data_IF_171550768214
#
_entry.id   IF_171550768214
#
_cell.length_a   1.000
_cell.length_b   1.000
_cell.length_c   1.000
_cell.angle_alpha   90.00
_cell.angle_beta   90.00
_cell.angle_gamma   90.00
#
_symmetry.space_group_name_H-M   'P 1'
#
loop_
_entity.id
_entity.type
_entity.pdbx_description
1 polymer ?
#
# COMPACT_ATOMS: atom_id res chain seq x y z
N UNK A 1 14.41 -2.34 -8.00
CA UNK A 1 16.42 -1.95 -7.55
C UNK A 1 16.35 -2.06 -5.78
N UNK A 2 15.37 -0.71 -5.49
CA UNK A 2 15.89 -0.39 -4.12
C UNK A 2 15.26 -2.01 -3.22
N UNK A 3 14.68 -2.89 -3.59
CA UNK A 3 14.43 -3.77 -1.93
C UNK A 3 15.48 -4.90 -2.71
N UNK A 4 16.02 -5.53 -4.23
CA UNK A 4 16.90 -5.76 -3.92
C UNK A 4 18.42 -5.75 -3.66
N UNK A 5 18.47 -4.27 -3.31
CA UNK A 5 20.02 -3.53 -2.89
C UNK A 5 20.15 -3.42 -1.66
N UNK A 6 19.09 -3.69 -0.75
CA UNK A 6 18.86 -3.65 0.42
C UNK A 6 18.06 -4.75 1.58
N UNK A 7 18.00 -5.91 0.67
CA UNK A 7 17.17 -7.68 0.73
C UNK A 7 17.86 -7.74 2.28
N UNK A 8 19.23 -8.16 2.41
CA UNK A 8 20.10 -7.73 3.85
C UNK A 8 19.30 -7.37 4.83
N UNK A 9 19.40 -5.97 4.89
CA UNK A 9 18.40 -4.99 5.66
C UNK A 9 17.47 -5.65 6.24
N UNK A 10 16.65 -6.25 5.58
CA UNK A 10 15.08 -6.49 5.92
C UNK A 10 15.06 -7.97 7.00
N UNK A 11 13.87 -7.77 7.66
CA UNK A 11 13.85 -8.55 8.85
C UNK A 11 13.41 -9.98 8.26
N UNK A 12 14.32 -10.74 8.99
CA UNK A 12 13.75 -12.51 8.85
C UNK A 12 12.46 -13.17 8.46
N UNK A 13 12.68 -13.49 7.32
CA UNK A 13 11.03 -14.29 7.18
C UNK A 13 10.41 -13.13 6.14
N UNK A 14 10.46 -11.94 6.03
CA UNK A 14 9.73 -10.95 5.27
C UNK A 14 9.93 -11.58 3.75
N UNK A 15 10.92 -12.13 3.32
CA UNK A 15 10.73 -12.29 2.28
C UNK A 15 10.06 -13.73 1.71
N UNK A 16 10.14 -14.51 2.60
CA UNK A 16 9.63 -15.76 2.50
C UNK A 16 7.62 -15.18 2.44
N UNK A 17 7.39 -14.50 3.21
CA UNK A 17 6.06 -14.38 3.42
C UNK A 17 5.71 -13.35 1.94
N UNK A 18 6.81 -12.34 1.88
CA UNK A 18 6.13 -11.59 0.35
C UNK A 18 5.71 -12.65 -1.06
N UNK A 19 6.62 -13.53 -1.06
CA UNK A 19 7.19 -14.69 -1.98
C UNK A 19 6.10 -15.59 -1.68
N UNK A 20 5.78 -15.72 -0.88
CA UNK A 20 4.13 -17.14 0.03
C UNK A 20 2.76 -15.73 -0.95
N UNK A 21 2.75 -14.69 -0.55
CA UNK A 21 1.35 -13.38 -1.01
C UNK A 21 1.60 -13.82 -2.67
N UNK A 22 2.89 -13.61 -3.10
CA UNK A 22 2.54 -13.61 -4.49
C UNK A 22 2.77 -15.20 -5.24
N UNK A 23 2.67 -15.71 -4.14
CA UNK A 23 2.40 -18.19 -4.85
C UNK A 23 3.85 -18.09 -5.12
N UNK A 24 5.07 -17.29 -5.42
CA UNK A 24 5.92 -17.37 -5.62
C UNK A 24 7.24 -18.49 -5.01
N UNK A 25 7.86 -19.16 -5.28
CA UNK A 25 9.21 -19.73 -4.83
C UNK A 25 9.68 -18.46 -4.27
N UNK A 26 10.61 -18.53 -2.98
CA UNK A 26 11.34 -18.00 -2.24
C UNK A 26 12.51 -17.91 -2.93
N UNK A 27 12.82 -16.50 -3.49
CA UNK A 27 14.21 -16.39 -4.42
C UNK A 27 15.52 -16.42 -3.79
N UNK A 28 16.71 -16.56 -4.31
CA UNK A 28 17.93 -16.97 -3.78
C UNK A 28 18.79 -15.83 -3.62
N UNK A 29 19.74 -15.38 -2.97
CA UNK A 29 20.39 -13.85 -2.59
C UNK A 29 20.72 -13.44 -4.66
N UNK A 30 21.25 -14.26 -5.37
CA UNK A 30 21.85 -14.04 -6.41
C UNK A 30 20.88 -13.32 -7.42
N UNK A 31 19.66 -14.16 -7.41
CA UNK A 31 18.68 -13.95 -7.95
C UNK A 31 17.84 -12.49 -7.93
N UNK A 32 18.07 -12.30 -6.34
CA UNK A 32 17.14 -10.89 -5.85
C UNK A 32 18.60 -9.78 -6.30
N UNK A 33 19.88 -10.23 -6.42
CA UNK A 33 20.66 -8.87 -6.92
C UNK A 33 20.94 -8.85 -8.59
N UNK A 34 20.41 -9.84 -9.44
CA UNK A 34 20.34 -9.69 -10.65
C UNK A 34 19.55 -9.30 -11.01
N UNK A 35 17.81 -9.58 -9.92
CA UNK A 35 16.77 -8.99 -10.67
C UNK A 35 17.35 -7.12 -9.99
N UNK A 36 18.01 -7.10 -9.40
CA UNK A 36 17.96 -5.60 -8.68
C UNK A 36 19.05 -5.27 -9.97
N UNK A 37 20.18 -5.31 -10.47
CA UNK A 37 21.12 -4.90 -11.66
C UNK A 37 20.31 -4.82 -12.51
N UNK A 38 19.59 -5.52 -13.17
CA UNK A 38 18.29 -5.60 -14.30
C UNK A 38 17.77 -4.30 -13.93
N UNK A 39 17.06 -3.87 -13.25
CA UNK A 39 16.04 -2.38 -12.83
C UNK A 39 17.00 -1.51 -12.45
N UNK A 40 18.01 -0.92 -11.73
CA UNK A 40 18.74 0.16 -12.30
C UNK A 40 19.11 0.39 -13.15
N UNK A 41 18.95 0.51 -14.12
CA UNK A 41 19.03 1.33 -15.35
C UNK A 41 17.70 2.30 -15.80
N UNK A 42 16.33 1.08 -15.38
CA UNK A 42 15.33 2.11 -15.50
C UNK A 42 15.32 3.27 -14.65
N UNK A 43 15.47 3.34 -13.50
CA UNK A 43 15.62 4.42 -12.08
C UNK A 43 16.40 5.17 -13.07
N UNK A 44 17.82 5.21 -12.97
CA UNK A 44 18.76 6.04 -13.90
C UNK A 44 18.08 6.66 -15.26
N UNK A 45 17.47 6.06 -15.90
CA UNK A 45 16.55 6.72 -16.85
C UNK A 45 15.68 7.97 -16.23
N UNK A 46 14.49 7.55 -15.33
CA UNK A 46 13.49 8.13 -14.79
C UNK A 46 14.32 9.14 -14.10
N UNK A 47 14.88 9.10 -13.33
CA UNK A 47 15.59 10.33 -12.58
C UNK A 47 15.67 11.14 -13.04
N UNK A 48 16.96 11.50 -14.41
CA UNK A 48 16.53 12.59 -15.28
C UNK A 48 15.53 13.44 -15.97
N UNK A 49 14.44 12.27 -16.11
CA UNK A 49 12.58 13.18 -16.37
C UNK A 49 12.03 13.64 -15.49
N UNK A 50 12.64 13.02 -14.26
CA UNK A 50 12.14 14.21 -13.04
C UNK A 50 12.40 15.38 -12.87
N UNK A 51 14.14 14.95 -12.57
CA UNK A 51 14.70 16.48 -12.57
C UNK A 51 14.51 17.66 -14.05
N UNK A 52 14.26 17.16 -15.42
CA UNK A 52 14.63 18.12 -15.83
C UNK A 52 12.67 18.87 -16.18
N UNK A 53 11.44 17.90 -15.75
CA UNK A 53 10.34 18.21 -15.28
C UNK A 53 10.23 19.15 -14.37
N UNK A 54 11.20 19.65 -12.91
CA UNK A 54 10.97 20.25 -12.22
C UNK A 54 12.63 21.28 -12.28
N UNK A 55 12.90 20.99 -13.80
CA UNK A 55 13.82 22.19 -14.19
C UNK A 55 13.31 23.61 -14.45
N UNK A 56 12.06 23.59 -15.00
CA UNK A 56 11.78 24.71 -15.48
C UNK A 56 11.21 26.24 -14.42
N UNK A 57 11.42 25.38 -13.15
CA UNK A 57 11.19 26.46 -11.93
C UNK A 57 9.32 26.28 -11.30
N UNK A 58 8.85 24.88 -11.63
CA UNK A 58 7.49 24.72 -11.26
C UNK A 58 7.92 24.12 -9.29
N UNK A 59 6.92 24.86 -8.78
CA UNK A 59 6.92 24.40 -7.45
C UNK A 59 6.27 22.75 -7.12
N UNK A 60 5.72 21.84 -8.22
CA UNK A 60 5.06 20.87 -8.16
C UNK A 60 5.02 19.70 -9.51
N UNK A 61 5.11 18.66 -8.89
CA UNK A 61 5.02 17.96 -10.29
C UNK A 61 4.09 18.16 -11.17
N UNK A 62 2.67 18.78 -10.60
CA UNK A 62 1.69 19.29 -11.81
C UNK A 62 1.52 20.44 -12.26
N UNK A 63 2.66 21.25 -11.54
CA UNK A 63 2.26 22.80 -11.41
C UNK A 63 2.84 23.44 -10.15
N UNK A 64 1.79 25.06 -10.48
CA UNK A 64 1.64 25.51 -9.16
C UNK A 64 1.05 25.17 -7.97
N UNK A 65 0.44 23.79 -8.21
CA UNK A 65 -0.05 23.59 -6.28
C UNK A 65 0.02 21.68 -6.40
N UNK A 66 0.50 21.37 -5.03
CA UNK A 66 0.53 20.09 -4.46
C UNK A 66 -0.83 19.49 -5.32
N UNK A 67 -0.55 18.34 -5.47
CA UNK A 67 -1.13 17.00 -6.08
C UNK A 67 -1.22 15.63 -5.33
N UNK A 68 -2.17 14.60 -5.81
CA UNK A 68 -1.50 13.34 -5.58
C UNK A 68 -0.25 12.80 -6.29
N UNK A 69 0.34 13.69 -7.01
CA UNK A 69 1.21 13.09 -8.10
C UNK A 69 2.51 13.50 -7.31
N UNK A 70 2.89 14.52 -6.56
CA UNK A 70 3.51 14.83 -5.49
C UNK A 70 3.61 13.23 -4.58
N UNK A 71 3.17 13.17 -4.27
CA UNK A 71 2.92 12.33 -3.19
C UNK A 71 3.60 10.83 -3.61
N UNK A 72 3.19 10.48 -4.74
CA UNK A 72 2.83 9.47 -5.27
C UNK A 72 4.84 9.23 -5.66
N UNK A 73 4.79 10.04 -6.75
CA UNK A 73 6.83 10.24 -7.50
C UNK A 73 7.61 10.10 -6.05
N UNK A 74 7.16 11.04 -4.80
CA UNK A 74 7.87 11.85 -3.83
C UNK A 74 8.16 9.96 -2.92
N UNK A 75 7.33 9.02 -3.07
CA UNK A 75 7.45 7.49 -2.08
C UNK A 75 8.08 7.02 -2.69
N UNK A 76 8.34 6.69 -4.01
CA UNK A 76 9.45 6.03 -4.80
C UNK A 76 10.38 6.48 -5.13
N UNK A 77 10.68 7.87 -4.62
CA UNK A 77 12.03 8.64 -4.32
C UNK A 77 12.71 8.29 -2.93
N UNK A 78 11.93 8.77 -2.27
CA UNK A 78 12.10 8.39 -0.74
C UNK A 78 12.52 7.12 -0.60
N UNK A 79 12.12 6.24 -0.56
CA UNK A 79 12.46 4.62 -0.88
C UNK A 79 13.85 4.70 -1.46
N UNK A 80 14.17 5.13 -2.43
CA UNK A 80 16.10 5.18 -2.37
C UNK A 80 16.72 4.98 -1.50
N UNK A 81 16.56 6.07 -0.33
CA UNK A 81 17.33 6.29 0.88
C UNK A 81 16.68 6.18 2.05
N UNK A 82 15.98 5.66 2.39
CA UNK A 82 14.63 5.48 3.60
C UNK A 82 15.44 4.24 4.62
N UNK A 83 15.96 3.24 3.81
CA UNK A 83 16.56 2.13 4.49
C UNK A 83 18.33 2.52 4.80
N UNK A 84 18.61 2.81 3.96
CA UNK A 84 19.90 2.90 3.86
C UNK A 84 20.91 4.25 2.69
N UNK A 85 22.31 4.24 2.84
CA UNK A 85 22.90 5.40 2.39
C UNK A 85 23.22 4.63 0.84
N UNK A 86 22.76 3.71 0.65
CA UNK A 86 24.11 2.60 -0.16
C UNK A 86 23.57 3.38 -1.51
N UNK A 87 22.23 3.68 -1.87
CA UNK A 87 21.68 4.33 -3.24
C UNK A 87 21.52 5.37 -3.23
N UNK A 88 22.33 6.40 -2.28
CA UNK A 88 22.03 7.81 -2.06
C UNK A 88 23.17 8.52 -3.59
N UNK A 89 24.23 8.14 -4.12
CA UNK A 89 24.56 8.50 -5.56
C UNK A 89 23.69 8.37 -6.76
N UNK A 90 22.86 7.77 -6.53
CA UNK A 90 21.59 7.88 -7.34
C UNK A 90 20.57 9.34 -7.32
N UNK A 91 20.24 9.82 -6.79
CA UNK A 91 19.78 11.21 -5.88
C UNK A 91 20.93 12.17 -6.48
N UNK A 92 21.71 11.87 -5.29
CA UNK A 92 22.96 13.00 -5.74
C UNK A 92 23.28 13.96 -6.32
N UNK A 93 23.21 13.63 -7.93
CA UNK A 93 23.11 14.61 -9.11
C UNK A 93 21.91 15.09 -9.49
N UNK A 94 20.93 15.27 -8.70
CA UNK A 94 19.13 15.55 -9.24
C UNK A 94 18.82 16.59 -8.39
N UNK A 95 19.81 17.79 -8.74
CA UNK A 95 19.53 19.05 -7.20
C UNK A 95 17.90 19.58 -7.15
N UNK A 96 17.26 19.47 -8.50
CA UNK A 96 15.56 19.94 -8.31
C UNK A 96 15.08 18.57 -7.87
N UNK A 97 15.06 17.34 -7.67
CA UNK A 97 14.55 16.48 -7.57
C UNK A 97 14.76 16.58 -5.71
N UNK A 98 15.56 16.70 -5.50
CA UNK A 98 16.15 16.70 -3.97
C UNK A 98 15.72 18.32 -3.15
N UNK A 99 15.15 19.34 -3.83
CA UNK A 99 14.71 20.70 -3.06
C UNK A 99 13.31 20.20 -3.45
N UNK A 100 12.91 19.79 -4.06
CA UNK A 100 11.45 19.11 -4.45
C UNK A 100 11.09 18.23 -3.49
N UNK A 101 11.91 17.29 -2.67
CA UNK A 101 11.82 16.43 -1.69
C UNK A 101 11.45 16.99 -0.56
N UNK A 102 11.91 17.79 -0.37
CA UNK A 102 12.47 18.35 1.01
C UNK A 102 11.07 19.25 1.21
N UNK A 103 10.76 20.00 0.36
CA UNK A 103 9.19 20.39 0.03
C UNK A 103 8.41 19.68 0.30
N UNK A 104 8.35 18.34 -0.09
CA UNK A 104 7.43 17.40 0.49
C UNK A 104 7.42 16.66 1.37
N UNK A 105 8.71 16.81 2.05
CA UNK A 105 8.95 15.99 3.28
C UNK A 105 8.45 17.52 4.24
N UNK A 106 8.57 18.77 4.16
CA UNK A 106 7.93 19.38 5.27
C UNK A 106 6.36 19.01 5.28
N UNK A 107 5.53 19.16 4.76
CA UNK A 107 4.21 18.70 4.95
C UNK A 107 3.99 17.61 6.46
N UNK A 108 5.21 17.22 6.55
CA UNK A 108 5.39 15.94 8.10
C UNK A 108 4.54 14.98 8.40
N UNK A 109 3.42 15.26 9.14
CA UNK A 109 3.23 13.58 9.38
C UNK A 109 1.93 13.80 10.14
N UNK A 110 2.00 14.92 10.48
CA UNK A 110 0.62 15.47 11.27
C UNK A 110 0.97 15.29 13.10
N UNK A 111 0.32 15.67 13.77
CA UNK A 111 -0.15 15.04 14.93
C UNK A 111 -0.10 13.42 15.32
N UNK A 112 0.85 13.04 15.36
CA UNK A 112 0.61 11.13 15.95
C UNK A 112 0.90 11.53 17.75
N UNK A 113 -0.59 10.30 17.92
CA UNK A 113 -0.40 10.03 19.07
C UNK A 113 -0.04 8.52 19.23
N UNK A 114 0.76 8.22 20.27
CA UNK A 114 1.01 7.00 19.94
C UNK A 114 -0.27 6.34 20.83
N UNK A 115 -0.35 5.02 19.73
CA UNK A 115 -1.07 3.46 20.77
C UNK A 115 -0.46 2.59 20.42
N UNK A 116 -1.06 1.72 21.76
CA UNK A 116 -0.14 -0.16 21.68
C UNK A 116 -1.00 -0.90 20.84
N UNK A 117 -0.46 -1.49 20.20
CA UNK A 117 -1.73 -2.84 19.73
C UNK A 117 -2.89 -3.59 20.27
N UNK A 118 -2.48 -3.86 22.02
CA UNK A 118 -3.24 -3.75 22.82
C UNK A 118 -4.59 -2.69 22.99
N UNK A 119 -4.12 -1.19 22.89
CA UNK A 119 -5.00 -0.36 23.25
C UNK A 119 -6.04 -0.12 21.99
N UNK A 120 -5.35 -0.57 20.82
CA UNK A 120 -6.51 -1.16 19.57
C UNK A 120 -7.10 -2.34 19.74
N UNK A 121 -7.27 -2.87 20.21
CA UNK A 121 -7.92 -4.08 20.43
C UNK A 121 -8.93 -4.11 21.20
N UNK A 122 -8.78 -3.14 22.33
CA UNK A 122 -9.52 -2.70 23.59
C UNK A 122 -10.92 -1.89 22.93
N UNK A 123 -10.51 -1.05 22.24
CA UNK A 123 -11.28 0.08 21.69
C UNK A 123 -12.25 -0.96 20.59
N UNK A 124 -11.40 -1.42 19.86
CA UNK A 124 -12.40 -2.82 18.90
C UNK A 124 -13.42 -3.12 19.80
N UNK A 125 -13.12 -3.84 20.62
CA UNK A 125 -13.86 -4.77 21.51
C UNK A 125 -15.17 -3.39 22.39
N UNK A 126 -14.86 -2.27 22.95
CA UNK A 126 -16.14 -1.65 23.38
C UNK A 126 -16.60 -1.02 22.25
N UNK A 127 -16.14 -0.89 20.88
CA UNK A 127 -16.96 -0.58 20.04
C UNK A 127 -18.08 -1.63 19.57
N UNK A 128 -19.13 -1.05 19.23
CA UNK A 128 -20.10 -1.51 18.84
C UNK A 128 -20.48 -0.95 17.07
N UNK A 129 -19.85 -2.48 16.43
CA UNK A 129 -20.08 -2.44 14.80
C UNK A 129 -21.93 -1.32 14.39
N UNK A 130 -20.93 -0.13 13.82
CA UNK A 130 -21.81 0.43 12.65
C UNK A 130 -22.56 -0.57 12.04
N UNK A 131 -23.92 -0.46 11.68
CA UNK A 131 -25.21 -0.68 10.59
C UNK A 131 -25.08 -0.28 9.55
N UNK A 132 -24.55 -0.85 8.45
CA UNK A 132 -24.16 0.07 7.17
C UNK A 132 -25.69 0.18 6.56
N UNK A 133 -26.33 1.05 5.83
CA UNK A 133 -27.18 1.50 5.24
C UNK A 133 -26.83 0.84 3.25
N UNK A 134 -27.78 -0.32 2.92
CA UNK A 134 -27.37 -0.62 1.38
C UNK A 134 -27.78 0.64 0.63
N UNK A 135 -27.15 1.11 -0.30
CA UNK A 135 -27.46 1.74 -0.95
C UNK A 135 -27.71 1.76 -2.73
N UNK A 136 -26.93 0.75 -3.58
CA UNK A 136 -27.00 0.08 -4.71
C UNK A 136 -26.91 -1.19 -4.35
N UNK A 137 -27.11 -2.24 -5.32
CA UNK A 137 -27.48 -3.48 -5.75
C UNK A 137 -27.02 -3.44 -7.26
N UNK A 138 -25.87 -4.04 -7.88
CA UNK A 138 -25.73 -4.66 -9.32
C UNK A 138 -26.51 -6.20 -8.82
N UNK A 139 -27.66 -6.65 -10.43
CA UNK A 139 -28.18 -7.83 -10.83
C UNK A 139 -27.23 -9.24 -10.43
N UNK A 140 -26.12 -8.97 -10.37
CA UNK A 140 -25.02 -9.99 -10.08
C UNK A 140 -24.56 -10.08 -9.14
N UNK A 141 -24.78 -9.59 -7.65
CA UNK A 141 -24.81 -8.96 -6.53
C UNK A 141 -25.00 -10.22 -5.65
N UNK A 142 -24.70 -11.29 -4.97
CA UNK A 142 -25.43 -12.07 -3.97
C UNK A 142 -26.14 -10.85 -3.25
N UNK A 143 -27.28 -11.46 -2.65
CA UNK A 143 -28.35 -11.11 -1.77
C UNK A 143 -27.92 -10.29 -0.55
N UNK A 144 -28.04 -9.36 0.52
CA UNK A 144 -27.41 -9.24 1.65
C UNK A 144 -28.00 -10.63 2.89
N UNK A 145 -27.14 -10.77 3.99
CA UNK A 145 -27.36 -11.63 4.23
C UNK A 145 -26.67 -13.19 4.31
N UNK A 146 -26.30 -12.91 2.54
CA UNK A 146 -25.21 -14.60 2.31
C UNK A 146 -23.96 -14.65 2.74
N UNK A 147 -23.46 -15.78 2.69
CA UNK A 147 -22.24 -15.91 3.50
C UNK A 147 -21.36 -15.80 2.12
N UNK A 148 -20.81 -15.32 2.32
CA UNK A 148 -19.66 -14.49 0.89
C UNK A 148 -18.06 -15.31 1.19
N UNK A 149 -16.98 -14.68 0.39
CA UNK A 149 -16.02 -14.82 0.28
C UNK A 149 -15.91 -13.61 -0.20
N UNK A 150 -14.50 -12.90 0.07
CA UNK A 150 -14.00 -11.59 0.11
C UNK A 150 -12.44 -11.40 0.17
N UNK A 151 -11.84 -11.67 -1.14
CA UNK A 151 -10.33 -11.46 -1.45
C UNK A 151 -9.76 -10.56 -2.43
N UNK A 152 -8.49 -10.28 -2.13
CA UNK A 152 -7.68 -9.39 -3.36
C UNK A 152 -7.74 -10.26 -4.33
N UNK A 153 -7.86 -9.27 -5.98
CA UNK A 153 -7.97 -10.00 -7.35
C UNK A 153 -6.26 -10.18 -7.55
N UNK A 154 -5.61 -9.16 -6.91
CA UNK A 154 -3.90 -8.80 -7.41
C UNK A 154 -2.81 -10.02 -6.45
N UNK A 155 -2.33 -9.71 -5.37
CA UNK A 155 -2.01 -10.96 -4.51
C UNK A 155 -2.23 -10.61 -3.23
N UNK A 156 -1.58 -11.54 -2.24
CA UNK A 156 -2.32 -11.73 -1.06
C UNK A 156 -3.35 -12.38 -0.67
N UNK A 157 -3.75 -13.30 -1.82
CA UNK A 157 -5.26 -13.66 -1.91
C UNK A 157 -5.88 -14.27 -0.70
N UNK A 158 -5.17 -14.25 0.44
CA UNK A 158 -6.08 -14.43 1.31
C UNK A 158 -7.43 -14.42 1.86
N UNK A 159 -8.67 -15.18 2.01
CA UNK A 159 -9.90 -14.31 1.52
C UNK A 159 -10.88 -14.02 3.36
N UNK A 160 -11.23 -13.34 3.24
CA UNK A 160 -11.89 -12.91 4.58
C UNK A 160 -13.23 -13.20 4.14
N UNK A 161 -14.40 -14.77 5.53
CA UNK A 161 -15.11 -14.73 5.38
C UNK A 161 -16.08 -13.90 6.15
N UNK A 162 -17.45 -13.96 6.13
CA UNK A 162 -18.72 -13.47 6.48
C UNK A 162 -19.50 -13.19 5.79
N UNK A 163 -20.89 -12.95 6.85
CA UNK A 163 -22.50 -12.59 6.34
C UNK A 163 -21.92 -11.16 5.21
N UNK A 164 -22.52 -10.95 4.34
CA UNK A 164 -22.73 -9.77 3.76
C UNK A 164 -23.62 -8.67 4.19
N UNK A 165 -23.26 -7.59 4.59
CA UNK A 165 -24.30 -7.09 5.65
C UNK A 165 -24.27 -5.51 4.99
N UNK A 166 -23.26 -5.21 3.68
CA UNK A 166 -23.31 -3.94 3.01
C UNK A 166 -23.21 -4.66 1.71
N UNK A 167 -23.88 -3.83 0.42
CA UNK A 167 -23.01 -3.25 -1.14
C UNK A 167 -23.67 -2.84 -1.50
N UNK A 168 -22.57 -1.40 -2.03
CA UNK A 168 -23.02 -0.52 -2.81
C UNK A 168 -22.19 -0.58 -4.21
N UNK A 169 -22.29 0.16 -4.89
CA UNK A 169 -21.69 1.16 -5.53
C UNK A 169 -20.26 1.18 -5.98
N UNK A 170 -19.87 1.40 -4.09
CA UNK A 170 -17.86 1.82 -4.04
C UNK A 170 -17.35 0.61 -3.26
N UNK A 171 -18.17 -0.11 -2.30
CA UNK A 171 -17.85 -1.34 -1.67
C UNK A 171 -18.89 -2.15 -1.08
N UNK A 172 -18.28 -3.35 -0.23
CA UNK A 172 -18.99 -4.03 0.67
C UNK A 172 -18.41 -4.19 1.71
N UNK A 173 -19.19 -4.82 2.82
CA UNK A 173 -19.08 -5.46 3.77
C UNK A 173 -19.21 -6.45 4.52
N UNK A 174 -18.71 -7.57 5.72
CA UNK A 174 -18.98 -8.65 5.58
C UNK A 174 -19.07 -7.51 7.31
N UNK A 175 -19.54 -9.12 7.99
CA UNK A 175 -20.08 -8.98 9.34
C UNK A 175 -19.00 -10.57 9.36
N UNK A 176 -18.22 -10.72 10.62
CA UNK A 176 -17.32 -11.87 10.92
C UNK A 176 -17.85 -11.53 12.78
N UNK A 177 -17.14 -12.95 13.32
CA UNK A 177 -16.81 -12.87 14.88
C UNK A 177 -15.46 -13.19 14.68
N UNK A 178 -14.39 -12.38 15.37
CA UNK A 178 -13.16 -12.55 15.65
C UNK A 178 -13.01 -13.35 17.00
N UNK A 179 -11.78 -13.64 17.50
CA UNK A 179 -11.55 -14.38 18.98
C UNK A 179 -11.15 -13.63 20.08
N UNK A 180 -10.61 -12.20 19.49
CA UNK A 180 -10.25 -11.31 19.89
C UNK A 180 -10.92 -10.13 20.45
N UNK A 181 -12.01 -9.63 19.59
CA UNK A 181 -12.50 -8.33 19.52
C UNK A 181 -14.08 -8.25 19.36
N UNK A 182 -14.24 -10.13 19.57
CA UNK A 182 -15.86 -10.18 19.34
C UNK A 182 -16.18 -9.67 17.81
N UNK A 183 -17.42 -8.89 17.60
CA UNK A 183 -17.83 -8.67 16.14
C UNK A 183 -17.66 -7.63 15.65
N UNK A 184 -17.29 -8.16 14.45
CA UNK A 184 -17.26 -7.05 13.64
C UNK A 184 -17.24 -6.89 12.44
N UNK A 185 -17.60 -5.63 11.91
CA UNK A 185 -17.60 -5.23 10.39
C UNK A 185 -16.09 -5.01 9.32
N UNK A 186 -16.15 -5.79 8.45
CA UNK A 186 -15.05 -5.28 7.35
C UNK A 186 -15.35 -5.02 6.64
N UNK A 187 -14.71 -4.10 5.79
CA UNK A 187 -14.91 -2.93 4.57
C UNK A 187 -14.01 -3.48 3.60
N UNK A 188 -14.22 -3.29 2.17
CA UNK A 188 -13.59 -3.30 0.96
C UNK A 188 -13.70 -3.00 0.09
N UNK A 189 -13.21 -1.81 -0.25
CA UNK A 189 -13.76 -0.90 -1.56
C UNK A 189 -14.31 -2.33 -2.73
N UNK A 190 -15.07 -1.77 -3.57
CA UNK A 190 -14.66 -2.47 -5.04
C UNK A 190 -14.15 -3.03 -5.65
N UNK A 191 -13.39 -2.25 -6.41
CA UNK A 191 -12.26 -2.07 -6.74
C UNK A 191 -10.96 -3.14 -6.32
N UNK A 192 -10.74 -3.97 -6.88
CA UNK A 192 -9.52 -4.73 -6.43
C UNK A 192 -9.59 -5.89 -5.57
N UNK A 193 -11.00 -5.94 -5.76
CA UNK A 193 -11.24 -7.35 -4.54
C UNK A 193 -12.38 -8.22 -5.45
N UNK A 194 -12.07 -9.21 -5.34
CA UNK A 194 -13.24 -10.59 -5.90
C UNK A 194 -14.29 -10.99 -4.80
N UNK A 195 -15.88 -10.79 -4.62
CA UNK A 195 -16.93 -11.35 -4.17
C UNK A 195 -17.56 -12.50 -4.62
N UNK A 196 -17.29 -13.47 -3.50
CA UNK A 196 -18.25 -14.31 -4.34
C UNK A 196 -19.11 -15.45 -2.97
N UNK A 197 -20.24 -15.96 -3.45
CA UNK A 197 -21.00 -16.77 -2.58
C UNK A 197 -20.46 -18.26 -2.24
N UNK A 198 -20.47 -18.49 -0.71
CA UNK A 198 -19.57 -19.43 -0.43
C UNK A 198 -21.33 -20.68 -0.89
#
# INVERSE_FOLDING_TARGET
YVSGSNMDLLPDGLQADRSRMRGLPIPNAETVKRAARRSAPMVRTQLPWIENLLSDGREWIAGDAVTIADFAVYHALWFITARSDRLADELAPHQNIQAWMQQVQAFGHGEAQPMTPSDALDIATAAEPEVPIPSTLFDEDPPLGSNVRIRPDDYARDPVEGELVLITAEEFAVRRTDARVGAVTVHFPRLGYDLRPM
#
